data_IF_586396653034
#
_entry.id   IF_586396653034
#
_cell.length_a   1.000
_cell.length_b   1.000
_cell.length_c   1.000
_cell.angle_alpha   90.00
_cell.angle_beta   90.00
_cell.angle_gamma   90.00
#
_symmetry.space_group_name_H-M   'P 1'
#
loop_
_entity.id
_entity.type
_entity.pdbx_description
1 polymer ?
#
# COMPACT_ATOMS: atom_id res chain seq x y z
N UNK A 1 -34.04 8.27 15.99
CA UNK A 1 -34.31 9.16 15.52
C UNK A 1 -33.37 9.62 15.95
N UNK A 2 -32.80 9.88 17.30
CA UNK A 2 -31.12 10.52 17.65
C UNK A 2 -30.25 9.58 16.93
N UNK A 3 -30.10 8.73 16.90
CA UNK A 3 -28.69 7.73 16.45
C UNK A 3 -28.74 8.52 14.83
N UNK A 4 -29.99 8.63 13.92
CA UNK A 4 -29.71 8.97 12.53
C UNK A 4 -29.82 10.51 11.84
N UNK A 5 -29.84 11.07 13.50
CA UNK A 5 -29.29 12.42 13.45
C UNK A 5 -27.92 12.82 13.64
N UNK A 6 -27.17 11.87 14.38
CA UNK A 6 -25.97 11.58 14.92
C UNK A 6 -25.43 11.53 13.01
N UNK A 7 -25.81 10.73 12.47
CA UNK A 7 -25.20 9.74 11.81
C UNK A 7 -24.70 10.81 10.75
N UNK A 8 -26.23 11.58 10.17
CA UNK A 8 -26.90 12.34 9.48
C UNK A 8 -24.87 13.90 9.19
N UNK A 9 -25.08 14.53 10.70
CA UNK A 9 -24.45 15.38 11.22
C UNK A 9 -22.66 14.70 11.06
N UNK A 10 -22.82 13.55 11.46
CA UNK A 10 -21.00 13.25 12.09
C UNK A 10 -20.52 12.53 10.97
N UNK A 11 -21.21 11.78 10.19
CA UNK A 11 -20.78 10.55 9.09
C UNK A 11 -21.14 11.55 7.75
N UNK A 12 -21.96 11.58 7.30
CA UNK A 12 -22.27 12.39 5.90
C UNK A 12 -22.26 13.84 5.65
N UNK A 13 -22.10 14.11 7.10
CA UNK A 13 -21.17 15.70 7.11
C UNK A 13 -22.45 16.67 6.80
N UNK A 14 -24.03 16.39 6.90
CA UNK A 14 -25.07 17.01 6.86
C UNK A 14 -25.44 18.09 7.53
N UNK A 15 -25.29 19.13 7.68
CA UNK A 15 -25.68 20.30 7.97
C UNK A 15 -27.26 20.46 8.87
N UNK A 16 -27.48 20.25 10.16
CA UNK A 16 -28.83 20.56 10.68
C UNK A 16 -29.96 21.99 9.41
N UNK A 17 -31.28 21.27 9.17
CA UNK A 17 -32.07 22.07 8.41
C UNK A 17 -31.33 22.08 6.91
N UNK A 18 -30.71 21.72 6.51
CA UNK A 18 -30.15 21.36 5.35
C UNK A 18 -30.65 20.23 4.14
N UNK A 19 -31.33 20.37 3.20
CA UNK A 19 -31.57 19.10 2.01
C UNK A 19 -29.99 18.36 1.25
N UNK A 20 -30.31 16.73 1.27
CA UNK A 20 -29.22 16.36 0.50
C UNK A 20 -29.96 15.03 0.29
N UNK A 21 -29.13 14.99 -0.78
CA UNK A 21 -29.96 13.08 -1.27
C UNK A 21 -28.38 12.40 -1.63
N UNK A 22 -29.01 10.79 -1.17
CA UNK A 22 -28.25 10.02 -1.00
C UNK A 22 -28.66 8.80 -1.61
N UNK A 23 -28.10 8.71 -3.21
CA UNK A 23 -28.07 7.27 -3.74
C UNK A 23 -26.47 6.68 -3.85
N UNK A 24 -26.67 5.03 -3.58
CA UNK A 24 -25.98 4.61 -3.35
C UNK A 24 -24.65 4.64 -3.25
N UNK A 25 -24.81 5.10 -2.15
CA UNK A 25 -22.96 5.53 -1.08
C UNK A 25 -23.00 7.01 -1.65
N UNK A 26 -23.36 7.51 -2.62
CA UNK A 26 -22.89 8.96 -3.12
C UNK A 26 -24.10 10.09 -2.23
N UNK A 27 -23.43 11.17 -1.36
CA UNK A 27 -24.11 12.56 -1.44
C UNK A 27 -24.25 12.99 -2.00
N UNK A 28 -25.23 14.18 -2.60
CA UNK A 28 -25.41 15.21 -3.43
C UNK A 28 -25.79 16.25 -2.15
N UNK A 29 -25.04 17.28 -1.78
CA UNK A 29 -25.70 18.61 -1.49
C UNK A 29 -24.56 18.92 -0.23
N UNK A 30 -25.26 19.69 0.79
CA UNK A 30 -26.17 20.23 0.59
C UNK A 30 -26.49 20.91 -0.06
N UNK A 31 -27.90 20.86 -0.83
CA UNK A 31 -28.58 21.94 -2.17
C UNK A 31 -28.89 23.01 -1.07
N UNK A 32 -29.14 24.28 -2.00
CA UNK A 32 -29.43 25.48 -1.71
C UNK A 32 -30.60 25.60 -1.77
N UNK A 33 -31.27 26.58 -0.80
CA UNK A 33 -32.89 26.38 -0.46
C UNK A 33 -32.90 26.79 -1.64
N UNK A 34 -33.00 27.53 -2.96
CA UNK A 34 -33.66 27.76 -3.81
C UNK A 34 -33.23 26.71 -4.83
N UNK A 35 -32.45 25.87 -4.79
CA UNK A 35 -32.12 24.70 -5.68
C UNK A 35 -33.24 23.55 -5.48
N UNK A 36 -33.87 23.24 -6.47
CA UNK A 36 -34.67 22.60 -6.75
C UNK A 36 -34.53 20.93 -7.58
N UNK A 37 -34.15 20.21 -6.74
CA UNK A 37 -34.01 19.04 -7.87
C UNK A 37 -35.57 18.15 -7.74
N UNK A 38 -35.46 18.19 -8.96
CA UNK A 38 -36.79 17.22 -10.21
C UNK A 38 -36.58 16.36 -10.29
N UNK A 39 -37.77 15.32 -10.58
CA UNK A 39 -37.95 14.01 -11.13
C UNK A 39 -37.18 13.88 -12.23
N UNK A 40 -36.67 14.87 -13.28
CA UNK A 40 -35.47 14.70 -14.47
C UNK A 40 -34.56 14.71 -13.47
N UNK A 41 -34.09 15.41 -12.87
CA UNK A 41 -32.77 14.89 -12.02
C UNK A 41 -32.63 13.81 -11.06
N UNK A 42 -33.45 13.11 -10.74
CA UNK A 42 -33.45 12.04 -10.20
C UNK A 42 -33.44 10.62 -11.40
N UNK A 43 -33.63 10.74 -12.29
CA UNK A 43 -33.50 10.29 -13.61
C UNK A 43 -32.65 10.30 -14.27
N UNK A 44 -31.99 11.17 -14.28
CA UNK A 44 -30.36 11.66 -14.88
C UNK A 44 -29.44 11.29 -14.05
N UNK A 45 -29.81 11.59 -12.71
CA UNK A 45 -28.66 10.79 -11.48
C UNK A 45 -28.79 8.98 -11.33
N UNK A 46 -29.89 8.79 -11.69
CA UNK A 46 -30.19 7.44 -11.59
C UNK A 46 -29.67 6.47 -13.08
N UNK A 47 -29.56 7.06 -14.20
CA UNK A 47 -29.09 6.90 -15.23
C UNK A 47 -27.54 6.84 -15.56
N UNK A 48 -26.87 8.35 -15.10
CA UNK A 48 -25.30 8.26 -14.70
C UNK A 48 -24.51 7.17 -13.95
N UNK A 49 -25.19 6.80 -12.88
CA UNK A 49 -25.04 5.74 -11.69
C UNK A 49 -24.71 4.14 -12.43
N UNK A 50 -25.91 3.75 -12.65
CA UNK A 50 -26.10 3.11 -13.69
C UNK A 50 -24.81 2.83 -15.18
N UNK A 51 -24.76 3.91 -15.98
CA UNK A 51 -23.72 3.62 -16.95
C UNK A 51 -22.54 3.25 -16.84
N UNK A 52 -22.68 4.42 -15.42
CA UNK A 52 -20.62 4.62 -14.98
C UNK A 52 -20.23 3.01 -14.12
N UNK A 53 -21.44 2.82 -13.39
CA UNK A 53 -21.22 1.73 -12.35
C UNK A 53 -21.62 0.63 -12.29
N UNK A 54 -22.88 1.08 -12.70
CA UNK A 54 -23.64 -0.16 -12.71
C UNK A 54 -23.92 -1.39 -13.69
N UNK A 55 -23.63 -1.33 -15.02
CA UNK A 55 -23.41 -1.78 -16.04
C UNK A 55 -22.02 -2.85 -15.97
N UNK A 56 -21.00 -2.27 -15.90
CA UNK A 56 -19.57 -2.62 -15.55
C UNK A 56 -19.70 -3.73 -14.51
N UNK A 57 -19.96 -3.15 -13.82
CA UNK A 57 -19.92 -4.20 -12.75
C UNK A 57 -20.86 -5.35 -12.54
N UNK A 58 -22.42 -5.41 -13.10
CA UNK A 58 -22.81 -6.23 -13.55
C UNK A 58 -22.12 -7.25 -14.48
N UNK A 59 -21.77 -6.53 -15.56
CA UNK A 59 -20.90 -7.36 -16.25
C UNK A 59 -20.02 -8.13 -15.87
N UNK A 60 -18.87 -7.73 -15.03
CA UNK A 60 -17.75 -8.05 -14.25
C UNK A 60 -18.22 -9.54 -13.15
N UNK A 61 -19.68 -9.20 -12.45
CA UNK A 61 -20.18 -10.61 -11.78
C UNK A 61 -20.40 -11.22 -13.09
N UNK A 62 -21.46 -11.28 -13.44
CA UNK A 62 -21.42 -12.29 -14.47
C UNK A 62 -20.38 -12.94 -15.54
N UNK A 63 -19.40 -12.37 -16.10
CA UNK A 63 -17.71 -12.91 -16.17
C UNK A 63 -16.96 -13.61 -15.63
N UNK A 64 -17.46 -13.14 -13.94
CA UNK A 64 -16.45 -14.17 -13.16
C UNK A 64 -17.50 -15.32 -12.50
N UNK A 65 -18.53 -15.66 -13.21
CA UNK A 65 -19.53 -16.90 -12.36
C UNK A 65 -19.49 -16.82 -10.59
N UNK A 66 -19.70 -15.56 -10.35
CA UNK A 66 -19.72 -15.57 -9.21
C UNK A 66 -20.92 -15.90 -8.70
N UNK A 67 -21.36 -17.57 -8.62
CA UNK A 67 -22.69 -18.24 -8.06
C UNK A 67 -22.79 -17.31 -6.42
N UNK A 68 -23.23 -16.88 -6.79
CA UNK A 68 -24.24 -16.23 -5.55
C UNK A 68 -24.74 -17.55 -5.02
N UNK A 69 -24.73 -18.50 -4.20
CA UNK A 69 -25.58 -19.54 -3.50
C UNK A 69 -27.16 -19.18 -2.72
N UNK A 70 -27.53 -19.34 -4.23
CA UNK A 70 -28.94 -19.74 -3.58
C UNK A 70 -29.95 -19.31 -4.90
N UNK A 71 -30.53 -20.93 -5.28
CA UNK A 71 -31.47 -21.16 -6.63
C UNK A 71 -32.96 -20.47 -6.06
N UNK A 72 -32.72 -18.99 -5.60
CA UNK A 72 -33.94 -18.42 -5.09
C UNK A 72 -33.83 -16.83 -5.31
N UNK A 73 -34.24 -16.54 -6.65
CA UNK A 73 -34.21 -14.51 -7.38
C UNK A 73 -33.58 -14.21 -7.33
N UNK A 74 -32.65 -14.71 -8.71
CA UNK A 74 -31.44 -14.01 -8.68
C UNK A 74 -31.11 -12.76 -9.22
N UNK A 75 -32.56 -12.04 -9.11
CA UNK A 75 -32.38 -10.58 -9.29
C UNK A 75 -32.12 -9.25 -7.99
N UNK A 76 -32.64 -10.19 -6.88
CA UNK A 76 -32.79 -9.08 -5.02
C UNK A 76 -31.12 -9.41 -4.80
N UNK A 77 -30.61 -10.33 -4.56
CA UNK A 77 -29.35 -10.59 -3.96
C UNK A 77 -28.23 -9.77 -5.09
N UNK A 78 -27.92 -9.87 -6.32
CA UNK A 78 -27.62 -8.89 -7.11
C UNK A 78 -27.73 -7.43 -6.95
N UNK A 79 -28.73 -7.14 -6.78
CA UNK A 79 -29.32 -5.55 -6.44
C UNK A 79 -28.45 -5.29 -5.08
N UNK A 80 -28.35 -5.86 -3.94
CA UNK A 80 -27.81 -5.53 -2.44
C UNK A 80 -26.19 -5.61 -2.61
N UNK A 81 -25.70 -6.52 -3.72
CA UNK A 81 -24.44 -6.90 -3.56
C UNK A 81 -23.94 -5.87 -4.85
N UNK A 82 -24.53 -5.17 -5.87
CA UNK A 82 -24.65 -4.33 -6.80
C UNK A 82 -24.41 -3.08 -6.10
N UNK A 83 -25.49 -2.97 -5.14
CA UNK A 83 -25.15 -1.36 -4.34
C UNK A 83 -24.50 -1.56 -3.58
N UNK A 84 -23.93 -1.98 -2.73
CA UNK A 84 -22.69 -2.48 -1.96
C UNK A 84 -21.02 -2.15 -2.67
N UNK A 85 -21.52 -2.77 -3.53
CA UNK A 85 -20.31 -2.53 -4.64
C UNK A 85 -19.75 -1.04 -5.08
N UNK A 86 -21.43 -0.72 -5.95
CA UNK A 86 -21.31 0.85 -6.32
C UNK A 86 -21.23 1.97 -4.88
N UNK A 87 -21.47 2.16 -3.64
CA UNK A 87 -21.41 2.48 -2.80
C UNK A 87 -19.87 2.60 -2.09
N UNK A 88 -19.04 1.39 -2.03
CA UNK A 88 -17.79 1.33 -2.18
C UNK A 88 -16.78 1.89 -3.35
N UNK A 89 -16.79 2.13 -4.49
CA UNK A 89 -16.69 2.59 -5.57
C UNK A 89 -16.54 4.15 -5.56
N UNK A 90 -17.78 4.50 -5.27
CA UNK A 90 -18.33 5.59 -5.03
C UNK A 90 -17.26 6.41 -3.92
N UNK A 91 -17.76 5.96 -2.81
CA UNK A 91 -16.81 6.71 -1.56
C UNK A 91 -15.27 6.71 -1.89
N UNK A 92 -14.88 5.83 -2.75
CA UNK A 92 -13.11 6.14 -2.78
C UNK A 92 -13.37 6.42 -4.42
N UNK A 93 -13.11 7.75 -5.38
CA UNK A 93 -12.94 7.76 -6.32
C UNK A 93 -11.57 7.24 -6.45
N UNK A 94 -11.09 6.53 -7.59
CA UNK A 94 -9.88 6.16 -7.75
C UNK A 94 -9.20 6.86 -9.06
N UNK A 95 -8.30 8.02 -8.56
CA UNK A 95 -7.32 8.17 -8.93
C UNK A 95 -6.22 8.08 -9.52
N UNK A 96 -6.32 7.14 -10.57
CA UNK A 96 -5.45 6.29 -11.58
C UNK A 96 -6.18 4.86 -11.78
N UNK A 97 -6.02 4.63 -13.07
CA UNK A 97 -6.49 3.29 -13.74
C UNK A 97 -5.98 2.34 -13.65
N UNK A 98 -6.53 0.82 -13.10
CA UNK A 98 -6.18 -0.57 -12.80
C UNK A 98 -5.34 -0.61 -14.56
N UNK A 99 -5.02 -1.37 -14.46
CA UNK A 99 -4.13 -2.32 -15.53
C UNK A 99 -3.56 -3.81 -14.91
N UNK A 100 -4.06 -5.03 -15.64
CA UNK A 100 -3.86 -6.13 -15.68
C UNK A 100 -2.09 -6.25 -16.45
N UNK A 101 -1.81 -7.33 -15.46
CA UNK A 101 -0.33 -7.66 -15.82
C UNK A 101 -0.87 -9.16 -16.86
N UNK A 102 -0.29 -9.16 -17.84
CA UNK A 102 0.15 -10.19 -19.03
C UNK A 102 0.61 -11.53 -18.81
N UNK A 103 -0.88 -12.29 -18.93
CA UNK A 103 -0.56 -13.65 -18.35
C UNK A 103 1.01 -14.23 -19.00
N UNK A 104 1.40 -14.33 -20.29
CA UNK A 104 2.23 -15.06 -20.91
C UNK A 104 3.15 -14.65 -20.11
N UNK A 105 3.68 -13.60 -19.31
CA UNK A 105 5.11 -12.81 -18.41
C UNK A 105 5.60 -14.63 -17.26
N UNK A 106 4.01 -15.37 -16.85
CA UNK A 106 4.11 -15.57 -15.68
C UNK A 106 4.84 -17.07 -15.32
N UNK A 107 5.69 -17.81 -16.72
CA UNK A 107 5.99 -18.75 -16.66
C UNK A 107 7.81 -19.23 -16.26
N UNK A 108 8.57 -18.26 -16.66
CA UNK A 108 9.68 -18.22 -16.23
C UNK A 108 10.30 -17.18 -15.61
N UNK A 109 9.73 -16.10 -15.72
CA UNK A 109 10.39 -14.78 -15.00
C UNK A 109 9.50 -14.68 -13.74
N UNK A 110 9.14 -15.46 -13.16
CA UNK A 110 8.04 -14.95 -12.00
C UNK A 110 8.10 -16.15 -11.10
N UNK A 111 8.35 -15.30 -9.62
CA UNK A 111 8.35 -15.70 -8.29
C UNK A 111 7.08 -15.76 -7.95
N UNK A 112 6.19 -16.84 -7.36
CA UNK A 112 4.70 -16.74 -6.97
C UNK A 112 5.13 -17.14 -5.39
N UNK A 113 4.34 -16.45 -4.94
CA UNK A 113 4.23 -16.80 -2.92
C UNK A 113 2.76 -16.49 -2.98
N UNK A 114 2.18 -18.02 -2.81
CA UNK A 114 0.92 -18.02 -2.58
C UNK A 114 0.10 -17.44 -1.30
N UNK A 115 -0.83 -16.85 -0.78
CA UNK A 115 -1.26 -16.31 0.46
C UNK A 115 -1.28 -17.56 1.39
N UNK A 116 -1.00 -17.16 2.53
CA UNK A 116 -1.35 -18.08 3.80
C UNK A 116 -2.35 -18.73 4.03
N UNK A 117 -3.47 -17.85 3.30
CA UNK A 117 -4.85 -18.49 3.97
C UNK A 117 -5.80 -18.31 2.42
N UNK A 118 -5.68 -19.98 1.65
CA UNK A 118 -6.32 -19.79 0.44
C UNK A 118 -7.90 -19.47 0.52
N UNK A 119 -8.44 -19.72 1.36
CA UNK A 119 -10.14 -20.06 2.25
C UNK A 119 -10.40 -18.43 2.22
N UNK A 120 -9.38 -17.30 2.99
CA UNK A 120 -9.53 -16.06 3.11
C UNK A 120 -9.43 -15.31 2.02
N UNK A 121 -9.91 -13.85 1.66
CA UNK A 121 -9.41 -12.92 1.16
C UNK A 121 -8.47 -12.58 1.12
N UNK A 122 -7.37 -12.39 0.21
CA UNK A 122 -6.06 -11.94 -0.35
C UNK A 122 -6.18 -11.06 -0.75
N UNK A 123 -4.72 -10.18 -0.50
CA UNK A 123 -4.18 -9.11 -1.26
C UNK A 123 -3.20 -9.56 -2.57
N UNK A 124 -4.13 -9.23 -3.83
CA UNK A 124 -3.03 -9.33 -4.64
C UNK A 124 -1.94 -8.30 -4.63
N UNK A 125 -0.70 -8.69 -4.48
CA UNK A 125 0.66 -7.63 -5.06
C UNK A 125 1.60 -8.34 -6.04
N UNK A 126 1.22 -7.20 -6.67
CA UNK A 126 2.52 -7.54 -8.39
C UNK A 126 3.27 -6.74 -8.13
N UNK A 127 4.60 -7.28 -8.59
CA UNK A 127 5.71 -6.81 -8.19
C UNK A 127 7.18 -6.63 -9.51
N UNK A 128 6.70 -5.43 -10.27
CA UNK A 128 7.63 -5.41 -11.58
C UNK A 128 9.39 -5.17 -10.84
N UNK A 129 10.37 -5.88 -10.76
CA UNK A 129 11.34 -5.65 -10.45
C UNK A 129 12.57 -5.79 -11.37
N UNK A 130 13.75 -5.01 -11.95
CA UNK A 130 15.19 -5.15 -12.28
C UNK A 130 15.66 -6.11 -10.86
N UNK A 131 16.07 -7.35 -10.78
CA UNK A 131 16.95 -8.00 -9.55
C UNK A 131 18.23 -7.69 -9.48
N UNK A 132 18.73 -6.76 -10.51
CA UNK A 132 19.70 -6.06 -10.63
C UNK A 132 19.97 -4.65 -9.65
N UNK A 133 18.93 -3.95 -9.89
CA UNK A 133 18.56 -2.11 -9.38
C UNK A 133 19.12 -2.63 -7.88
N UNK A 134 18.95 -0.75 -7.49
CA UNK A 134 18.56 -0.53 -5.77
C UNK A 134 18.00 -0.74 -5.77
N UNK A 135 16.83 -0.89 -6.45
CA UNK A 135 15.40 -0.43 -6.01
C UNK A 135 14.90 -2.14 -5.26
N UNK A 136 15.50 -3.44 -6.31
CA UNK A 136 15.39 -4.90 -5.55
C UNK A 136 15.87 -5.02 -4.30
N UNK A 137 17.02 -4.34 -3.92
CA UNK A 137 16.94 -4.22 -2.36
C UNK A 137 16.57 -4.29 -1.27
N UNK A 138 15.49 -2.81 -1.60
CA UNK A 138 14.72 -2.81 -0.92
C UNK A 138 13.16 -3.53 -0.90
N UNK A 139 12.73 -3.66 -2.07
CA UNK A 139 11.48 -4.73 -2.01
C UNK A 139 11.76 -6.08 -1.44
N UNK A 140 12.86 -7.01 -1.37
CA UNK A 140 13.02 -7.98 -0.83
C UNK A 140 12.17 -8.03 0.68
N UNK A 141 13.14 -7.17 1.52
CA UNK A 141 12.47 -7.20 3.27
C UNK A 141 11.68 -6.97 2.85
N UNK A 142 10.63 -5.80 2.29
CA UNK A 142 9.18 -5.30 2.30
C UNK A 142 8.06 -6.45 2.19
N UNK A 143 8.40 -7.08 0.94
CA UNK A 143 7.48 -8.25 0.66
C UNK A 143 7.99 -9.69 1.55
N UNK A 144 8.62 -9.42 2.39
CA UNK A 144 9.04 -10.57 3.18
C UNK A 144 7.95 -10.05 4.60
N UNK A 145 8.22 -8.83 5.16
CA UNK A 145 7.10 -8.79 5.77
C UNK A 145 5.74 -8.49 5.65
N UNK A 146 5.48 -8.06 4.09
CA UNK A 146 4.08 -8.08 4.01
C UNK A 146 3.59 -9.42 3.95
N UNK A 147 4.16 -10.42 3.58
CA UNK A 147 3.72 -11.84 3.12
C UNK A 147 3.60 -12.45 4.99
N UNK A 148 4.33 -11.92 5.77
CA UNK A 148 4.02 -12.75 7.11
C UNK A 148 2.84 -11.96 8.06
N UNK A 149 2.95 -10.63 7.44
CA UNK A 149 2.05 -10.06 8.34
C UNK A 149 0.28 -9.77 7.88
N UNK A 150 0.13 -9.86 6.55
CA UNK A 150 -0.85 -9.38 5.58
C UNK A 150 -1.01 -11.49 4.62
N UNK A 151 -2.23 -11.65 5.15
CA UNK A 151 -2.89 -12.49 4.21
C UNK A 151 -2.68 -12.07 2.23
N UNK A 152 -1.75 -12.57 1.96
CA UNK A 152 -1.48 -11.54 0.67
C UNK A 152 -0.96 -12.63 -0.20
N UNK A 153 -1.26 -12.49 -2.20
CA UNK A 153 -0.61 -13.46 -3.17
C UNK A 153 0.31 -12.52 -3.58
N UNK A 154 1.38 -12.93 -3.43
CA UNK A 154 2.34 -11.88 -4.14
C UNK A 154 3.39 -12.63 -5.50
N UNK A 155 3.20 -11.74 -6.79
CA UNK A 155 3.59 -12.10 -7.75
C UNK A 155 5.33 -11.20 -8.00
N UNK A 156 6.19 -11.53 -7.93
CA UNK A 156 7.50 -10.75 -8.23
C UNK A 156 7.91 -10.93 -9.48
N UNK A 157 7.52 -10.45 -10.87
CA UNK A 157 7.93 -10.32 -11.66
C UNK A 157 9.50 -9.16 -12.07
N UNK A 158 10.62 -10.47 -12.45
CA UNK A 158 12.27 -10.37 -13.04
C UNK A 158 12.15 -9.67 -14.58
N UNK A 159 12.36 -8.61 -13.93
CA UNK A 159 12.24 -7.84 -15.87
C UNK A 159 14.23 -7.15 -15.90
N UNK A 160 14.36 -8.21 -15.88
CA UNK A 160 15.78 -8.14 -16.46
C UNK A 160 16.17 -7.28 -17.73
N UNK A 161 17.31 -6.11 -17.51
CA UNK A 161 18.19 -5.46 -18.66
C UNK A 161 18.50 -5.95 -19.10
N UNK A 162 18.52 -6.40 -20.60
CA UNK A 162 19.71 -7.43 -21.51
C UNK A 162 20.95 -6.88 -21.35
N UNK A 163 21.33 -5.75 -21.63
CA UNK A 163 22.70 -5.14 -21.77
C UNK A 163 22.94 -4.30 -20.64
N UNK A 164 23.77 -4.54 -19.73
CA UNK A 164 23.78 -3.18 -18.52
C UNK A 164 25.43 -3.27 -18.73
N UNK A 165 26.18 -2.32 -19.51
CA UNK A 165 27.00 -0.90 -19.87
C UNK A 165 27.94 -0.93 -18.52
N UNK A 166 27.30 -1.04 -17.30
CA UNK A 166 27.75 -0.16 -16.17
C UNK A 166 27.64 -2.08 -15.13
N UNK A 167 28.36 -2.37 -14.44
CA UNK A 167 28.49 -2.97 -13.81
C UNK A 167 27.46 -3.11 -12.85
N UNK A 168 26.57 -3.81 -12.48
CA UNK A 168 24.92 -3.94 -12.69
C UNK A 168 24.89 -3.07 -10.63
N UNK A 169 25.53 -4.02 -10.14
CA UNK A 169 25.48 -3.62 -8.65
C UNK A 169 27.23 -3.23 -8.50
N UNK A 170 27.88 -2.10 -8.32
CA UNK A 170 29.31 -1.83 -8.44
C UNK A 170 29.29 -2.19 -6.93
N UNK A 171 30.30 -2.97 -7.27
CA UNK A 171 30.89 -4.11 -6.41
C UNK A 171 30.61 -4.17 -4.72
N UNK A 172 30.45 -2.91 -4.12
CA UNK A 172 30.70 -3.15 -2.52
C UNK A 172 29.07 -2.33 -1.87
N UNK A 173 28.29 -2.48 -2.31
CA UNK A 173 27.02 -2.03 -1.59
C UNK A 173 26.15 -3.14 -1.20
N UNK A 174 26.10 -3.15 0.27
CA UNK A 174 25.76 -3.71 1.28
C UNK A 174 24.54 -3.21 1.70
N UNK A 175 23.50 -3.60 1.45
CA UNK A 175 21.81 -2.81 2.22
C UNK A 175 20.89 -3.70 2.48
N UNK A 176 20.95 -3.11 4.31
CA UNK A 176 19.48 -4.09 5.10
C UNK A 176 18.69 -2.88 5.21
N UNK A 177 17.39 -3.62 5.06
CA UNK A 177 16.08 -2.88 4.97
C UNK A 177 15.89 -3.05 6.51
N UNK A 178 15.90 -1.98 7.23
CA UNK A 178 15.43 -2.43 8.90
C UNK A 178 14.18 -2.33 9.17
N UNK A 179 13.15 -3.04 9.13
CA UNK A 179 11.37 -3.59 9.10
C UNK A 179 11.56 -4.50 9.73
N UNK A 180 10.59 -4.37 10.78
CA UNK A 180 10.31 -6.22 11.75
C UNK A 180 8.74 -6.24 11.47
N UNK A 181 8.07 -7.59 11.43
CA UNK A 181 6.59 -7.91 11.44
C UNK A 181 5.93 -7.48 12.56
N UNK A 182 7.38 -8.01 13.70
CA UNK A 182 5.94 -7.87 14.45
C UNK A 182 7.07 -7.19 15.81
N UNK A 183 6.35 -7.37 17.03
CA UNK A 183 7.15 -5.96 18.19
C UNK A 183 7.82 -7.01 19.14
N UNK A 184 9.09 -7.01 19.58
CA UNK A 184 10.00 -7.85 20.28
C UNK A 184 9.59 -7.28 21.58
N UNK A 185 10.02 -8.51 23.03
CA UNK A 185 9.67 -8.06 24.35
C UNK A 185 10.90 -8.88 24.88
N UNK A 186 11.64 -8.27 25.64
CA UNK A 186 12.47 -8.82 26.78
C UNK A 186 11.84 -9.97 27.67
N UNK A 187 12.83 -10.71 28.16
CA UNK A 187 12.08 -11.73 29.43
C UNK A 187 11.06 -10.90 30.32
N UNK A 188 11.78 -9.75 30.65
CA UNK A 188 10.90 -8.78 31.55
C UNK A 188 9.80 -8.02 31.66
N UNK A 189 9.16 -8.19 30.13
CA UNK A 189 8.16 -7.39 29.77
C UNK A 189 8.61 -6.24 28.83
N UNK A 190 9.90 -5.73 28.80
CA UNK A 190 9.74 -4.77 28.08
C UNK A 190 9.98 -4.58 26.83
N UNK A 191 9.51 -3.77 26.16
CA UNK A 191 10.06 -3.41 24.44
C UNK A 191 11.76 -3.38 24.43
N UNK A 192 12.10 -4.15 23.36
CA UNK A 192 13.52 -4.43 23.50
C UNK A 192 13.85 -2.71 22.32
N UNK A 193 15.12 -2.63 22.44
CA UNK A 193 15.67 -1.47 21.69
C UNK A 193 14.78 -1.40 19.99
N UNK A 194 14.30 -2.01 19.62
CA UNK A 194 13.70 -2.13 18.06
C UNK A 194 14.43 -3.00 17.21
N UNK A 195 14.52 -2.78 15.71
CA UNK A 195 15.07 -3.23 15.11
C UNK A 195 16.43 -2.83 14.46
N UNK A 196 17.62 -3.48 14.32
CA UNK A 196 18.69 -2.68 13.65
C UNK A 196 19.58 -3.33 12.54
N UNK A 197 19.77 -2.21 12.08
CA UNK A 197 20.52 -3.11 11.00
C UNK A 197 22.33 -3.68 11.14
N UNK A 198 22.23 -4.84 11.24
CA UNK A 198 23.69 -5.93 11.21
C UNK A 198 24.34 -6.48 10.17
N UNK A 199 25.65 -6.04 10.00
CA UNK A 199 26.04 -6.45 8.64
C UNK A 199 27.10 -7.68 9.40
N UNK A 200 27.21 -8.87 9.04
CA UNK A 200 27.93 -9.83 8.85
C UNK A 200 28.93 -10.14 7.91
N UNK A 201 30.10 -11.00 8.40
CA UNK A 201 31.15 -11.26 6.88
C UNK A 201 31.39 -10.15 6.12
N UNK A 202 31.62 -8.76 6.43
CA UNK A 202 32.14 -7.82 6.07
C UNK A 202 33.76 -8.09 5.71
N UNK A 203 33.86 -7.47 4.13
CA UNK A 203 34.95 -7.20 3.46
C UNK A 203 35.55 -6.26 4.31
N UNK A 204 37.04 -6.84 4.73
CA UNK A 204 37.76 -6.16 6.13
C UNK A 204 38.82 -4.97 5.07
N UNK A 205 39.55 -5.46 4.20
CA UNK A 205 40.11 -4.50 3.36
C UNK A 205 39.48 -3.39 2.78
N UNK A 206 38.56 -3.42 2.52
CA UNK A 206 38.40 -1.92 0.95
C UNK A 206 37.78 -1.41 2.24
N UNK A 207 37.98 0.39 1.59
CA UNK A 207 36.97 1.46 2.54
C UNK A 207 35.50 1.41 2.52
N UNK A 208 35.13 1.61 3.22
CA UNK A 208 33.77 0.91 3.27
C UNK A 208 32.54 3.09 3.99
N UNK A 209 31.94 3.14 3.22
CA UNK A 209 31.29 4.08 4.16
C UNK A 209 30.01 3.90 4.13
N UNK A 210 29.08 4.56 5.60
CA UNK A 210 28.25 3.92 6.38
C UNK A 210 26.90 5.32 5.61
N UNK A 211 25.86 4.80 4.74
CA UNK A 211 24.84 5.45 5.10
C UNK A 211 23.38 5.08 5.17
N UNK A 212 22.67 5.94 5.85
CA UNK A 212 20.95 5.93 5.86
C UNK A 212 20.10 6.25 5.04
N UNK A 213 19.23 5.28 4.75
CA UNK A 213 18.46 6.13 3.74
C UNK A 213 17.18 6.01 4.60
N UNK A 214 17.13 7.66 4.37
CA UNK A 214 15.65 8.03 5.12
C UNK A 214 14.59 8.70 4.42
N UNK A 215 13.01 8.83 4.86
CA UNK A 215 11.81 9.52 3.80
C UNK A 215 12.50 10.91 4.13
N UNK A 216 11.87 11.04 2.61
CA UNK A 216 12.60 12.64 2.59
C UNK A 216 12.09 14.33 3.41
N UNK A 217 11.16 13.33 4.32
CA UNK A 217 10.42 14.73 5.50
C UNK A 217 11.73 14.32 6.80
N UNK A 218 12.95 13.48 6.81
CA UNK A 218 13.05 12.88 8.03
C UNK A 218 14.57 13.76 8.37
N UNK A 219 14.68 14.33 8.98
CA UNK A 219 16.33 14.55 9.42
C UNK A 219 16.68 13.96 10.83
N UNK A 220 17.58 13.08 10.42
CA UNK A 220 18.47 12.17 11.03
C UNK A 220 19.63 12.96 11.15
N UNK A 221 20.03 13.11 12.37
CA UNK A 221 22.05 12.71 12.72
C UNK A 221 21.97 11.34 13.43
N UNK A 222 23.81 11.42 13.63
CA UNK A 222 24.46 10.51 14.28
C UNK A 222 24.84 10.72 15.82
N UNK A 223 24.25 10.49 16.56
CA UNK A 223 24.57 11.08 18.11
C UNK A 223 25.21 10.09 18.82
N UNK A 224 25.75 8.95 18.15
CA UNK A 224 27.04 8.41 18.59
C UNK A 224 27.65 7.58 17.76
N UNK A 225 28.66 7.97 17.21
CA UNK A 225 29.85 6.88 16.40
C UNK A 225 31.64 7.29 16.95
N UNK A 226 31.84 5.92 17.65
CA UNK A 226 33.75 5.73 17.57
C UNK A 226 34.56 5.79 16.74
N UNK A 227 33.78 5.83 15.07
CA UNK A 227 34.87 5.85 14.00
C UNK A 227 33.99 6.66 13.67
N UNK A 228 34.95 7.27 12.08
CA UNK A 228 34.42 8.50 11.23
C UNK A 228 33.34 6.90 10.01
N UNK A 229 32.48 7.59 9.91
CA UNK A 229 31.04 6.49 9.14
C UNK A 229 31.28 6.83 8.15
N UNK A 230 31.89 7.84 6.91
CA UNK A 230 32.85 8.01 5.96
C UNK A 230 34.14 7.69 5.25
N UNK A 231 34.56 6.73 6.18
CA UNK A 231 35.98 5.95 6.23
C UNK A 231 35.98 5.12 7.03
N UNK A 232 35.01 3.88 7.00
CA UNK A 232 35.44 2.65 7.78
C UNK A 232 36.50 1.50 6.95
N UNK A 233 37.36 1.57 7.64
CA UNK A 233 38.08 0.47 7.33
C UNK A 233 38.01 -0.88 8.44
N UNK A 234 37.65 -1.72 7.81
CA UNK A 234 37.19 -2.63 9.29
C UNK A 234 38.96 -3.30 9.77
N UNK A 235 39.82 -3.32 8.47
CA UNK A 235 41.03 -3.68 9.50
C UNK A 235 42.29 -2.73 10.25
N UNK A 236 41.56 -1.93 10.32
CA UNK A 236 41.78 -0.89 11.52
C UNK A 236 41.30 -0.17 12.67
N UNK A 237 39.99 -1.55 12.92
CA UNK A 237 39.05 -1.82 14.12
C UNK A 237 39.25 -2.01 14.92
N UNK A 238 39.66 -2.20 15.92
CA UNK A 238 39.84 -3.59 17.12
C UNK A 238 39.00 -3.99 17.40
N UNK A 239 37.86 -3.65 17.10
CA UNK A 239 36.32 -4.16 17.37
C UNK A 239 35.43 -4.45 16.35
N UNK A 240 33.59 -4.02 17.17
CA UNK A 240 32.70 -4.12 16.30
C UNK A 240 31.83 -2.51 16.39
N UNK A 241 32.41 -1.98 14.78
CA UNK A 241 31.48 -0.91 14.09
C UNK A 241 30.19 -0.59 14.96
N UNK A 242 29.74 0.43 15.41
CA UNK A 242 28.90 1.03 16.25
C UNK A 242 28.17 1.89 16.06
N UNK A 243 26.79 2.47 15.31
CA UNK A 243 26.90 3.72 15.27
C UNK A 243 24.91 3.64 15.64
N UNK A 244 24.70 5.22 16.40
CA UNK A 244 23.54 5.43 16.32
C UNK A 244 22.85 6.84 15.83
N UNK A 245 21.77 6.33 15.13
CA UNK A 245 21.31 7.55 14.60
C UNK A 245 19.54 8.36 15.25
N UNK A 246 19.73 9.84 15.33
CA UNK A 246 18.70 10.10 16.24
C UNK A 246 17.08 10.90 15.35
N UNK A 247 16.20 10.53 15.08
CA UNK A 247 14.90 11.34 14.14
C UNK A 247 15.25 12.52 14.72
N UNK A 248 15.76 13.52 14.85
CA UNK A 248 15.66 14.85 15.18
C UNK A 248 14.48 15.57 14.85
N UNK A 249 14.29 15.92 13.63
CA UNK A 249 12.73 16.55 12.95
C UNK A 249 11.75 16.16 12.35
N UNK A 250 10.68 15.95 11.65
CA UNK A 250 9.86 15.82 11.07
C UNK A 250 9.57 17.08 10.13
N UNK A 251 10.35 17.17 8.92
CA UNK A 251 10.08 18.41 8.04
C UNK A 251 8.31 18.53 7.27
N UNK A 252 7.37 19.48 7.64
CA UNK A 252 6.64 19.33 6.51
C UNK A 252 6.68 20.17 5.85
N UNK A 253 6.39 19.94 4.24
CA UNK A 253 6.12 20.30 3.13
C UNK A 253 5.36 20.59 3.07
N UNK A 254 4.59 22.06 2.85
CA UNK A 254 3.35 22.28 2.01
C UNK A 254 3.99 22.92 0.55
N UNK A 255 3.08 22.90 -0.22
CA UNK A 255 3.02 23.52 -1.68
C UNK A 255 2.12 25.06 -1.33
N UNK A 256 3.06 26.05 -1.76
CA UNK A 256 1.66 26.95 -1.39
C UNK A 256 0.94 26.75 -3.08
N UNK A 257 0.13 26.88 -2.96
CA UNK A 257 -0.76 26.80 -4.32
C UNK A 257 -1.21 28.04 -4.76
#
# INVERSE_FOLDING_TARGET
>A
MKVHQAYCQKVLNIPAGSRAIVTNGRILGPLEETEKFTLDDFSLLERYSLNNYGDKIMQTIKKNNIEIEDDSSDALQNSDVLMQAVALLVSRPQTRSRFEIPVHTDIHSVVKLPPHNASEPAFDLAVIVDPVSRGAQRVGPILSVLQEVLNCHIKVYLNCVEKNSDMPLKVLIFYRFVLEPEIHFTSDGRQTSGPMARFANMPTSPLLTQNMQVPENWLVESVRSPYDLDNIRLEDVDSVVHSEFELEYLLFRGSLL
#
